data_IF_804518136082
#
_entry.id   IF_804518136082
#
_cell.length_a   1.000
_cell.length_b   1.000
_cell.length_c   1.000
_cell.angle_alpha   90.00
_cell.angle_beta   90.00
_cell.angle_gamma   90.00
#
_symmetry.space_group_name_H-M   'P 1'
#
loop_
_entity.id
_entity.type
_entity.pdbx_description
1 polymer ?
#
# COMPACT_ATOMS: atom_id res chain seq x y z
N UNK A 1 8.84 -20.06 13.84
CA UNK A 1 9.19 -18.91 13.21
C UNK A 1 8.50 -18.32 12.06
N UNK A 2 7.29 -18.82 11.48
CA UNK A 2 7.09 -18.57 10.22
C UNK A 2 5.82 -17.40 10.48
N UNK A 3 5.22 -16.98 11.52
CA UNK A 3 3.89 -16.23 12.01
C UNK A 3 4.93 -14.85 11.86
N UNK A 4 6.21 -14.17 12.77
CA UNK A 4 6.68 -13.02 12.31
C UNK A 4 7.10 -12.87 11.37
N UNK A 5 6.92 -13.75 10.30
CA UNK A 5 7.58 -13.10 8.42
C UNK A 5 6.31 -12.99 7.56
N UNK A 6 5.40 -13.44 7.91
CA UNK A 6 3.96 -13.54 7.86
C UNK A 6 3.25 -12.25 8.18
N UNK A 7 3.32 -11.41 9.17
CA UNK A 7 3.13 -10.28 9.63
C UNK A 7 3.83 -8.98 9.18
N UNK A 8 5.09 -9.25 9.60
CA UNK A 8 5.97 -8.38 8.53
C UNK A 8 5.51 -7.63 6.96
N UNK A 9 5.05 -8.98 6.38
CA UNK A 9 4.45 -9.36 4.90
C UNK A 9 3.28 -8.58 5.09
N UNK A 10 2.24 -8.82 5.69
CA UNK A 10 0.91 -8.10 6.14
C UNK A 10 1.31 -6.68 6.39
N UNK A 11 1.98 -6.12 6.86
CA UNK A 11 2.18 -5.15 7.54
C UNK A 11 2.69 -3.97 6.32
N UNK A 12 3.60 -5.07 5.25
CA UNK A 12 4.54 -3.86 4.49
C UNK A 12 3.10 -4.20 2.91
N UNK A 13 2.51 -4.92 2.95
CA UNK A 13 1.32 -4.57 2.32
C UNK A 13 0.72 -2.99 2.10
N UNK A 14 0.09 -3.50 3.58
CA UNK A 14 -0.47 -2.02 4.13
C UNK A 14 -0.11 -1.19 3.94
N UNK A 15 1.44 -0.91 4.32
CA UNK A 15 1.88 0.51 3.68
C UNK A 15 1.62 0.94 2.36
N UNK A 16 1.88 -0.08 1.39
CA UNK A 16 1.75 0.27 -0.25
C UNK A 16 0.51 0.57 -0.14
N UNK A 17 -0.58 -0.46 0.29
CA UNK A 17 -2.25 -0.53 0.11
C UNK A 17 -2.70 0.82 0.75
N UNK A 18 -2.24 1.51 1.61
CA UNK A 18 -2.49 2.74 1.94
C UNK A 18 -1.90 3.78 1.19
N UNK A 19 -0.56 4.12 1.14
CA UNK A 19 0.06 5.27 0.46
C UNK A 19 -0.54 4.79 -0.91
N UNK A 20 -0.73 4.05 -1.45
CA UNK A 20 -1.31 3.76 -2.94
C UNK A 20 -2.69 4.52 -3.21
N UNK A 21 -3.72 4.36 -2.55
CA UNK A 21 -5.04 5.14 -2.26
C UNK A 21 -5.28 6.26 -2.16
N UNK A 22 -3.87 6.83 -1.15
CA UNK A 22 -3.99 8.72 -0.76
C UNK A 22 -2.85 9.19 -1.27
N UNK A 23 -2.38 8.62 -2.07
CA UNK A 23 -1.55 9.37 -3.02
C UNK A 23 -2.04 10.15 -4.06
N UNK A 24 -3.50 10.84 -4.18
CA UNK A 24 -4.05 11.78 -4.97
C UNK A 24 -4.02 13.22 -4.46
N UNK A 25 -3.89 12.88 -3.21
CA UNK A 25 -4.14 13.99 -2.53
C UNK A 25 -5.71 14.56 -2.25
N UNK A 26 -6.20 13.64 -2.52
CA UNK A 26 -7.98 14.28 -2.62
C UNK A 26 -8.45 13.34 -1.41
N UNK A 27 -8.30 13.26 -0.66
CA UNK A 27 -8.88 12.59 1.09
C UNK A 27 -10.36 12.08 0.48
N UNK A 28 -10.41 10.76 0.37
CA UNK A 28 -12.27 10.40 -0.19
C UNK A 28 -12.67 9.67 1.02
N UNK A 29 -13.90 10.11 1.52
CA UNK A 29 -14.77 9.74 2.45
C UNK A 29 -14.63 8.50 2.79
N UNK A 30 -14.74 8.15 1.59
CA UNK A 30 -14.68 5.97 1.27
C UNK A 30 -13.01 5.66 1.90
N UNK A 31 -12.25 6.13 1.12
CA UNK A 31 -11.13 5.25 1.65
C UNK A 31 -10.86 5.44 3.09
N UNK A 32 -11.47 6.17 4.09
CA UNK A 32 -11.26 6.06 5.43
C UNK A 32 -12.01 5.14 6.17
N UNK A 33 -13.02 4.90 5.61
CA UNK A 33 -14.27 3.94 5.53
C UNK A 33 -13.43 2.28 5.56
N UNK A 34 -12.94 2.21 4.40
CA UNK A 34 -11.54 1.14 3.79
C UNK A 34 -10.98 0.86 5.09
N UNK A 35 -10.06 1.83 5.88
CA UNK A 35 -9.19 2.03 6.78
C UNK A 35 -10.01 1.19 8.50
N UNK A 36 -10.90 2.00 8.69
CA UNK A 36 -12.08 1.75 9.67
C UNK A 36 -12.51 0.22 9.56
N UNK A 37 -12.84 -0.29 8.76
CA UNK A 37 -13.27 -1.65 8.27
C UNK A 37 -12.11 -2.62 8.62
N UNK A 38 -10.88 -2.34 7.89
CA UNK A 38 -9.37 -3.10 8.44
C UNK A 38 -9.21 -2.98 9.80
N UNK A 39 -9.61 -1.58 10.70
CA UNK A 39 -9.04 -1.30 11.95
C UNK A 39 -10.10 -2.37 12.90
N UNK A 40 -11.32 -2.54 12.39
CA UNK A 40 -12.39 -3.27 13.54
C UNK A 40 -12.05 -4.87 13.35
N UNK A 41 -11.22 -5.60 12.53
CA UNK A 41 -10.64 -6.56 12.86
C UNK A 41 -9.49 -7.09 13.36
N UNK A 42 -8.95 -5.90 14.11
CA UNK A 42 -7.94 -6.14 15.13
C UNK A 42 -8.26 -5.94 16.46
N UNK A 43 -7.62 -6.35 17.60
CA UNK A 43 -7.80 -6.08 19.29
C UNK A 43 -7.48 -4.60 19.33
N UNK A 44 -7.80 -4.20 20.36
CA UNK A 44 -7.27 -2.93 20.93
C UNK A 44 -5.74 -2.55 20.60
N UNK A 45 -5.02 -3.24 21.13
CA UNK A 45 -3.55 -2.86 20.88
C UNK A 45 -2.95 -3.06 19.53
N UNK A 46 -3.29 -4.04 18.85
CA UNK A 46 -3.22 -3.86 17.27
C UNK A 46 -3.51 -2.60 16.41
N UNK A 47 -4.87 -2.58 16.80
CA UNK A 47 -5.63 -1.09 16.36
C UNK A 47 -4.23 0.09 16.82
N UNK A 48 -3.94 0.48 17.97
CA UNK A 48 -3.50 1.54 18.09
C UNK A 48 -1.84 1.19 16.88
N UNK A 49 -1.39 0.22 17.33
CA UNK A 49 0.03 0.14 16.12
C UNK A 49 -0.17 0.01 14.77
N UNK A 50 -1.50 0.12 14.26
CA UNK A 50 -1.72 0.31 12.80
C UNK A 50 -2.11 1.84 13.21
N UNK A 51 -2.95 2.33 13.98
CA UNK A 51 -3.13 3.90 14.39
C UNK A 51 -2.08 4.52 13.95
N UNK A 52 -0.87 4.52 14.71
CA UNK A 52 0.40 4.89 15.13
C UNK A 52 1.20 4.38 13.67
N UNK A 53 1.11 3.79 13.02
CA UNK A 53 1.53 3.30 11.49
C UNK A 53 0.96 4.11 10.31
N UNK A 54 -0.44 4.34 10.07
CA UNK A 54 -1.14 5.12 9.58
C UNK A 54 -0.80 6.98 9.73
N UNK A 55 -0.55 7.44 10.47
CA UNK A 55 0.40 8.22 11.19
C UNK A 55 1.46 8.74 10.83
N UNK A 56 2.27 8.02 10.78
CA UNK A 56 3.49 7.39 9.92
C UNK A 56 3.71 7.82 8.48
N UNK A 57 2.60 7.15 7.93
CA UNK A 57 2.33 7.20 6.06
C UNK A 57 2.09 8.04 5.97
N UNK A 58 0.94 9.40 6.63
CA UNK A 58 0.28 10.23 6.76
C UNK A 58 1.28 11.38 6.25
N UNK A 59 2.38 11.27 7.49
CA UNK A 59 3.80 11.99 7.26
C UNK A 59 4.79 11.78 5.97
N UNK A 60 4.75 10.41 5.39
CA UNK A 60 5.35 10.29 4.30
C UNK A 60 4.37 11.36 2.82
N UNK A 61 3.10 10.81 2.85
CA UNK A 61 2.28 11.51 1.91
C UNK A 61 2.58 13.14 1.87
N UNK A 62 2.46 13.67 3.08
CA UNK A 62 2.66 15.14 3.24
C UNK A 62 4.27 16.03 2.71
N UNK A 63 5.02 15.33 2.76
CA UNK A 63 6.33 15.41 1.65
C UNK A 63 6.20 15.29 -0.02
N UNK A 64 4.55 15.11 -0.16
CA UNK A 64 4.51 14.87 -1.91
C UNK A 64 5.05 14.09 -2.14
N UNK A 65 4.56 13.60 -3.92
CA UNK A 65 4.53 12.42 -4.21
C UNK A 65 6.15 11.86 -4.81
N UNK A 66 7.00 12.76 -4.62
CA UNK A 66 8.75 11.97 -5.10
C UNK A 66 9.15 11.26 -3.70
N UNK A 67 8.61 11.76 -2.85
CA UNK A 67 8.98 11.01 -1.23
C UNK A 67 8.26 10.06 -1.24
N UNK A 68 6.88 10.04 -1.56
CA UNK A 68 6.03 8.49 -1.59
C UNK A 68 6.59 7.53 -2.58
N UNK A 69 7.18 7.55 -3.64
CA UNK A 69 7.25 6.94 -4.98
C UNK A 69 9.05 6.36 -4.02
N UNK A 70 10.02 7.27 -4.03
CA UNK A 70 11.36 6.71 -2.58
C UNK A 70 10.40 5.84 -1.71
N UNK A 71 9.85 5.65 -0.90
CA UNK A 71 9.27 5.50 -0.08
C UNK A 71 9.11 3.52 -0.61
N UNK A 72 7.93 3.38 -1.28
CA UNK A 72 7.62 2.47 -2.41
C UNK A 72 8.41 1.87 -2.54
N UNK A 73 9.15 2.38 -3.21
CA UNK A 73 10.30 1.31 -4.32
C UNK A 73 11.47 0.87 -3.07
N UNK A 74 11.52 1.39 -1.94
CA UNK A 74 12.66 1.01 -1.02
C UNK A 74 11.77 -0.35 -0.33
N UNK A 75 10.72 -0.51 0.27
CA UNK A 75 9.24 -1.62 0.35
C UNK A 75 9.67 -2.69 -0.87
N UNK A 76 9.31 -1.74 -1.89
CA UNK A 76 8.90 -3.15 -3.08
C UNK A 76 10.35 -3.46 -3.47
N UNK A 77 11.88 -3.39 -2.98
CA UNK A 77 13.43 -3.69 -3.15
C UNK A 77 13.46 -4.72 -1.83
N UNK A 78 12.75 -4.25 -0.61
CA UNK A 78 12.93 -5.26 0.42
C UNK A 78 12.16 -6.54 0.49
N UNK A 79 10.84 -6.14 -0.46
CA UNK A 79 10.07 -7.34 -0.63
C UNK A 79 10.63 -8.77 -1.45
N UNK A 80 11.20 -8.17 -2.41
CA UNK A 80 11.06 -8.56 -4.30
C UNK A 80 12.16 -10.24 -3.98
N UNK A 81 12.66 -10.12 -2.95
CA UNK A 81 13.50 -11.70 -2.63
C UNK A 81 12.71 -12.29 -1.57
N UNK A 82 11.75 -11.69 -1.22
CA UNK A 82 11.12 -12.60 0.13
C UNK A 82 9.91 -12.64 -0.40
N UNK A 83 9.34 -13.06 -1.36
CA UNK A 83 8.05 -13.17 -2.20
C UNK A 83 8.31 -13.64 -3.60
N UNK A 84 7.11 -14.70 -3.90
CA UNK A 84 7.38 -15.60 -4.85
C UNK A 84 6.90 -14.36 -6.06
N UNK A 85 6.96 -15.25 -7.66
CA UNK A 85 6.27 -14.64 -8.55
C UNK A 85 4.64 -14.64 -8.36
N UNK A 86 3.95 -15.18 -8.18
CA UNK A 86 2.24 -15.72 -7.44
C UNK A 86 1.96 -14.87 -6.51
N UNK A 87 2.92 -14.33 -5.37
CA UNK A 87 2.42 -13.42 -4.67
C UNK A 87 2.80 -11.77 -4.97
N UNK A 88 3.80 -11.67 -5.89
CA UNK A 88 3.78 -10.24 -6.66
C UNK A 88 2.23 -9.84 -7.33
N UNK A 89 2.17 -11.33 -8.54
CA UNK A 89 0.98 -11.08 -9.05
C UNK A 89 -0.35 -10.67 -8.23
N UNK A 90 -0.48 -11.47 -7.22
CA UNK A 90 -1.77 -11.44 -6.26
C UNK A 90 -1.60 -9.82 -5.34
N UNK A 91 -0.55 -9.72 -5.13
CA UNK A 91 -0.34 -8.27 -4.81
C UNK A 91 -0.51 -6.57 -5.45
N UNK A 92 0.08 -7.04 -6.75
CA UNK A 92 -0.51 -6.36 -8.06
C UNK A 92 -1.94 -6.39 -7.96
N UNK A 93 -2.66 -7.61 -8.24
CA UNK A 93 -4.45 -7.48 -8.50
C UNK A 93 -4.77 -6.55 -7.46
N UNK A 94 -4.27 -6.73 -5.97
CA UNK A 94 -5.35 -5.78 -4.77
C UNK A 94 -4.76 -5.02 -4.89
N UNK A 95 -3.86 -4.14 -5.12
CA UNK A 95 -3.69 -2.60 -5.01
C UNK A 95 -4.31 -2.05 -6.65
N UNK A 96 -4.60 -2.49 -7.28
CA UNK A 96 -5.34 -2.30 -8.87
C UNK A 96 -6.66 -2.64 -8.24
N UNK A 97 -7.15 -3.03 -7.62
CA UNK A 97 -8.47 -3.48 -6.84
C UNK A 97 -8.75 -2.17 -5.75
N UNK A 98 -7.51 -1.72 -5.25
CA UNK A 98 -7.87 -0.61 -4.45
C UNK A 98 -7.91 0.33 -4.79
N UNK A 99 -7.19 0.86 -5.95
CA UNK A 99 -7.39 2.17 -6.73
C UNK A 99 -8.66 2.17 -7.85
N UNK A 100 -9.25 0.86 -8.02
CA UNK A 100 -10.46 1.09 -8.61
C UNK A 100 -11.56 1.06 -8.06
N UNK A 101 -10.74 1.08 -6.41
CA UNK A 101 -12.33 1.36 -5.29
C UNK A 101 -12.86 3.11 -4.95
N UNK A 102 -11.89 3.89 -5.61
CA UNK A 102 -12.16 5.21 -6.26
C UNK A 102 -12.64 4.90 -7.76
N UNK A 103 -13.76 5.59 -8.47
CA UNK A 103 -14.17 5.57 -9.48
C UNK A 103 -13.27 6.16 -10.64
N UNK A 104 -12.36 7.18 -10.36
CA UNK A 104 -11.32 7.08 -11.04
C UNK A 104 -9.95 7.14 -10.69
N UNK A 105 -9.20 6.80 -11.54
CA UNK A 105 -7.87 6.60 -11.27
C UNK A 105 -7.14 7.70 -11.51
N UNK A 106 -6.28 8.22 -10.48
CA UNK A 106 -5.52 9.83 -10.40
C UNK A 106 -4.35 9.38 -11.37
N UNK A 107 -3.93 10.14 -11.78
CA UNK A 107 -2.49 10.03 -12.22
C UNK A 107 -1.34 9.76 -11.03
N UNK A 108 -1.37 9.97 -9.65
CA UNK A 108 -0.47 9.51 -8.97
C UNK A 108 -0.41 7.93 -8.74
N UNK A 109 -1.73 7.50 -8.89
CA UNK A 109 -1.74 6.09 -8.60
C UNK A 109 -1.48 5.16 -9.30
N UNK A 110 -1.81 5.73 -10.63
CA UNK A 110 -1.06 5.11 -12.16
C UNK A 110 0.02 4.98 -12.24
N UNK A 111 1.09 6.29 -11.38
CA UNK A 111 2.41 6.70 -11.85
C UNK A 111 2.67 5.34 -10.85
N UNK A 112 2.39 5.77 -9.19
CA UNK A 112 2.58 4.89 -8.35
C UNK A 112 3.18 3.58 -8.48
N UNK A 113 1.55 2.53 -8.95
CA UNK A 113 0.92 1.16 -9.18
C UNK A 113 2.20 1.07 -10.72
N UNK A 114 2.71 1.79 -11.71
CA UNK A 114 3.23 1.51 -12.79
C UNK A 114 5.17 1.26 -12.29
N UNK A 115 5.39 2.37 -11.22
CA UNK A 115 6.48 1.54 -10.45
C UNK A 115 6.72 0.84 -9.69
N UNK A 116 5.40 -0.03 -9.19
CA UNK A 116 5.97 -0.95 -8.49
C UNK A 116 5.46 -2.22 -9.16
N UNK A 117 4.73 -2.05 -10.73
CA UNK A 117 5.14 -3.39 -11.53
C UNK A 117 6.65 -3.22 -12.05
N UNK A 118 7.23 -2.29 -12.33
CA UNK A 118 8.85 -1.87 -13.05
C UNK A 118 9.43 -2.53 -11.94
N UNK A 119 9.37 -1.94 -10.60
CA UNK A 119 10.48 -2.37 -9.67
C UNK A 119 10.01 -4.51 -9.09
N UNK A 120 8.97 -5.02 -10.01
CA UNK A 120 8.37 -6.42 -9.76
C UNK A 120 8.33 -7.18 -10.66
N UNK A 121 9.59 -6.61 -11.86
CA UNK A 121 9.49 -6.90 -13.16
C UNK A 121 8.31 -7.30 -14.14
N UNK A 122 7.22 -6.78 -13.58
CA UNK A 122 5.90 -7.10 -14.32
C UNK A 122 5.23 -5.98 -15.29
N UNK A 123 4.80 -5.98 -16.34
CA UNK A 123 3.93 -5.78 -16.95
C UNK A 123 2.41 -5.38 -16.72
N UNK A 124 1.91 -4.97 -15.58
CA UNK A 124 0.14 -4.70 -16.16
C UNK A 124 0.23 -3.82 -16.07
N UNK A 125 -1.32 -3.18 -16.91
CA UNK A 125 -1.74 -1.58 -16.66
C UNK A 125 -3.16 -1.78 -16.09
N UNK A 126 -2.97 -0.28 -15.39
CA UNK A 126 -4.38 0.13 -15.47
C UNK A 126 -4.66 1.63 -15.95
#
# INVERSE_FOLDING_TARGET
MTNKSNHLLELVMFDIAYVISNCDYEYSSDEKKYLDIILSRYDEKDQELLKLRTQFLDSILEKGIDEVKNFVVNLSKSLKSKIDDDMKDAYLALFKEVIMLDKNVHKNERELYQLLCEQWDRNIKI
#
